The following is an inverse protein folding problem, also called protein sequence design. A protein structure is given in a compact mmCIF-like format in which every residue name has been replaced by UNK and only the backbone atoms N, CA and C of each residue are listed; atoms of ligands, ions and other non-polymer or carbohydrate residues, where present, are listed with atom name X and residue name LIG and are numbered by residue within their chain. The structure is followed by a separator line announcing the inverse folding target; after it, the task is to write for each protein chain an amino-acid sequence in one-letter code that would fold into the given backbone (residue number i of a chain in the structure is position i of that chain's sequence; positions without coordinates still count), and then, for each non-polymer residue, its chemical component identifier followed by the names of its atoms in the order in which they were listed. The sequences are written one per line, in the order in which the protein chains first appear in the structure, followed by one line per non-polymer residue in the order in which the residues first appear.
data_IF_288747443176
#
_entry.id   IF_288747443176
#
_cell.length_a   1.000
_cell.length_b   1.000
_cell.length_c   1.000
_cell.angle_alpha   90.00
_cell.angle_beta   90.00
_cell.angle_gamma   90.00
#
_symmetry.space_group_name_H-M   'P 1'
#
loop_
_entity.id
_entity.type
_entity.pdbx_description
1 polymer ?
#
# COMPACT_ATOMS: atom_id res chain seq x y z
N UNK A 1 -57.98 17.87 -0.12
CA UNK A 1 -56.44 18.70 -0.03
C UNK A 1 -55.95 17.77 1.06
N UNK A 2 -54.59 17.41 0.64
CA UNK A 2 -54.41 16.35 1.75
C UNK A 2 -52.79 17.27 2.03
N UNK A 3 -53.06 17.31 4.08
CA UNK A 3 -52.19 18.23 4.36
C UNK A 3 -51.00 17.61 4.62
N UNK A 4 -49.64 17.90 3.42
CA UNK A 4 -48.41 17.54 3.57
C UNK A 4 -47.55 18.06 4.88
N UNK A 5 -47.53 16.44 6.01
CA UNK A 5 -46.93 17.20 6.80
C UNK A 5 -45.46 17.58 6.53
N UNK A 6 -44.81 18.65 7.11
CA UNK A 6 -43.39 18.73 6.76
C UNK A 6 -42.94 18.40 7.82
N UNK A 7 -43.35 17.49 9.01
CA UNK A 7 -41.98 17.18 9.51
C UNK A 7 -41.57 15.54 8.54
N UNK A 8 -41.99 15.34 8.06
CA UNK A 8 -41.87 13.95 7.08
C UNK A 8 -40.52 14.27 6.02
N UNK A 9 -40.50 15.27 5.61
CA UNK A 9 -39.96 15.86 4.79
C UNK A 9 -38.67 16.01 5.43
N UNK A 10 -38.65 16.83 6.88
CA UNK A 10 -37.63 17.17 7.53
C UNK A 10 -36.73 16.32 8.05
N UNK A 11 -37.45 15.24 8.22
CA UNK A 11 -36.79 13.86 8.99
C UNK A 11 -36.28 13.41 7.46
N UNK A 12 -36.84 13.00 6.49
CA UNK A 12 -35.96 12.80 5.12
C UNK A 12 -34.79 13.17 4.52
N UNK A 13 -35.22 14.57 5.06
CA UNK A 13 -33.88 15.46 4.52
C UNK A 13 -32.62 15.29 5.61
N UNK A 14 -32.83 14.92 7.07
CA UNK A 14 -31.77 15.23 8.14
C UNK A 14 -31.05 13.84 7.93
N UNK A 15 -32.15 12.53 7.46
CA UNK A 15 -31.40 11.38 7.00
C UNK A 15 -30.63 11.38 5.81
N UNK A 16 -30.87 11.71 5.04
CA UNK A 16 -30.40 12.02 3.56
C UNK A 16 -29.19 12.31 4.24
N UNK A 17 -28.78 13.59 4.82
CA UNK A 17 -27.63 14.65 5.03
C UNK A 17 -26.92 13.51 5.76
N UNK A 18 -27.48 12.92 6.54
CA UNK A 18 -26.60 11.79 7.73
C UNK A 18 -26.05 10.81 6.42
N UNK A 19 -26.72 10.35 6.02
CA UNK A 19 -25.95 9.12 4.97
C UNK A 19 -24.61 9.90 3.76
N UNK A 20 -25.09 11.06 3.62
CA UNK A 20 -23.75 11.52 3.12
C UNK A 20 -22.80 12.14 3.67
N UNK A 21 -22.79 12.55 4.50
CA UNK A 21 -21.93 12.75 5.55
C UNK A 21 -21.12 11.52 6.13
N UNK A 22 -21.68 10.15 5.74
CA UNK A 22 -20.89 8.95 6.39
C UNK A 22 -20.10 8.48 4.87
N UNK A 23 -20.61 9.14 3.75
CA UNK A 23 -19.79 9.08 2.49
C UNK A 23 -18.53 9.48 2.82
N UNK A 24 -17.96 10.64 3.10
CA UNK A 24 -16.92 11.42 3.13
C UNK A 24 -15.92 10.21 3.43
N UNK A 25 -16.20 9.26 4.96
CA UNK A 25 -15.25 8.40 5.25
C UNK A 25 -15.19 6.77 4.98
N UNK A 26 -16.01 6.55 3.95
CA UNK A 26 -15.75 5.13 3.63
C UNK A 26 -15.27 4.70 2.11
N UNK A 27 -15.02 6.47 1.24
CA UNK A 27 -13.82 5.89 0.44
C UNK A 27 -12.75 5.66 0.65
N UNK A 28 -12.31 4.35 0.27
CA UNK A 28 -11.32 3.68 0.66
C UNK A 28 -10.57 3.92 0.51
N UNK A 29 -8.97 4.80 1.25
CA UNK A 29 -7.73 5.39 0.69
C UNK A 29 -6.78 4.47 0.25
N UNK A 30 -7.06 4.49 -1.09
CA UNK A 30 -5.42 4.09 -1.45
C UNK A 30 -4.44 3.96 -0.73
N UNK A 31 -3.87 2.61 -0.79
CA UNK A 31 -1.90 2.28 -0.78
C UNK A 31 -1.80 2.07 -1.12
N UNK A 32 -0.65 2.96 -1.74
CA UNK A 32 0.40 2.43 -2.66
C UNK A 32 1.62 2.21 -2.18
N UNK A 33 2.03 1.54 -3.18
CA UNK A 33 3.54 0.82 -2.99
C UNK A 33 4.70 0.91 -3.89
N UNK A 34 5.40 1.55 -3.36
CA UNK A 34 6.46 1.64 -4.62
C UNK A 34 7.67 0.90 -4.14
N UNK A 35 8.78 0.07 -4.98
CA UNK A 35 9.79 -0.69 -4.79
C UNK A 35 10.69 -0.47 -5.74
N UNK A 36 11.72 0.31 -5.21
CA UNK A 36 12.72 0.73 -5.92
C UNK A 36 13.62 -0.27 -6.10
N UNK A 37 15.10 -0.78 -7.02
CA UNK A 37 16.18 -1.25 -6.99
C UNK A 37 17.36 -0.51 -6.64
N UNK A 38 17.65 -0.45 -5.42
CA UNK A 38 18.63 0.30 -4.72
C UNK A 38 19.93 -0.94 -4.24
N UNK A 39 20.30 -1.53 -5.48
CA UNK A 39 20.95 -2.81 -5.60
C UNK A 39 22.05 -2.00 -6.23
N UNK A 40 23.44 -2.58 -6.54
CA UNK A 40 24.69 -2.09 -7.20
C UNK A 40 24.28 -1.81 -8.67
N UNK A 41 24.69 -0.39 -9.32
CA UNK A 41 24.69 -0.43 -10.99
C UNK A 41 25.22 -1.38 -11.75
N UNK A 42 24.09 -1.15 -12.68
CA UNK A 42 24.23 -3.18 -13.49
C UNK A 42 23.85 -4.15 -12.60
N UNK A 43 23.04 -4.22 -11.68
CA UNK A 43 22.73 -5.31 -10.86
C UNK A 43 20.80 -5.23 -11.55
N UNK A 44 20.13 -5.68 -12.03
CA UNK A 44 19.07 -6.16 -12.27
C UNK A 44 18.29 -6.80 -11.19
N UNK A 45 17.24 -6.33 -10.90
CA UNK A 45 16.50 -6.71 -9.56
C UNK A 45 15.04 -7.57 -9.99
N UNK A 46 14.63 -8.22 -10.70
CA UNK A 46 13.67 -9.23 -10.25
C UNK A 46 12.46 -8.92 -9.55
N UNK A 47 11.02 -8.80 -9.35
CA UNK A 47 10.34 -8.44 -8.17
C UNK A 47 9.18 -9.13 -8.71
N UNK A 48 8.56 -9.98 -7.54
CA UNK A 48 7.45 -11.02 -7.67
C UNK A 48 6.24 -10.98 -6.55
N UNK A 49 5.26 -10.05 -6.77
CA UNK A 49 4.73 -9.91 -5.62
C UNK A 49 3.22 -10.18 -5.59
N UNK A 50 2.75 -11.13 -4.36
CA UNK A 50 1.01 -11.64 -4.28
C UNK A 50 0.43 -10.79 -2.96
N UNK A 51 -0.63 -11.25 -2.90
CA UNK A 51 -1.05 -11.85 -2.02
C UNK A 51 -1.83 -12.48 -1.80
N UNK A 52 -2.97 -12.69 -1.18
CA UNK A 52 -3.82 -14.33 -0.69
C UNK A 52 -4.82 -14.49 -2.04
N UNK A 53 -5.19 -12.75 -2.51
CA UNK A 53 -6.27 -12.62 -3.64
C UNK A 53 -5.71 -12.35 -4.75
N UNK A 54 -3.79 -11.82 -4.92
CA UNK A 54 -3.79 -11.26 -6.20
C UNK A 54 -2.20 -11.98 -6.50
N UNK A 55 -2.45 -12.24 -7.64
CA UNK A 55 -0.65 -12.00 -8.54
C UNK A 55 -0.30 -11.07 -9.22
N UNK A 56 0.60 -10.05 -8.85
CA UNK A 56 1.11 -8.95 -9.67
C UNK A 56 1.93 -8.75 -10.25
N UNK A 57 2.19 -10.76 -10.93
CA UNK A 57 3.20 -10.90 -11.64
C UNK A 57 5.10 -10.33 -11.91
N UNK A 58 5.52 -11.03 -12.40
CA UNK A 58 7.02 -10.54 -12.38
C UNK A 58 7.57 -9.23 -13.41
N UNK A 59 8.03 -8.54 -12.61
CA UNK A 59 8.89 -7.15 -13.08
C UNK A 59 10.07 -7.25 -12.92
N UNK A 60 11.09 -6.71 -13.76
CA UNK A 60 12.32 -6.65 -14.01
C UNK A 60 12.64 -5.40 -13.81
N UNK A 61 13.87 -4.70 -12.71
CA UNK A 61 14.36 -3.23 -12.27
C UNK A 61 15.52 -3.42 -12.67
N UNK A 62 15.77 -2.09 -13.69
CA UNK A 62 17.20 -1.57 -13.83
C UNK A 62 17.42 -1.20 -12.79
N UNK A 63 18.88 -1.00 -12.06
CA UNK A 63 19.59 0.09 -11.48
C UNK A 63 18.69 1.98 -10.77
N UNK A 64 18.10 1.76 -9.94
CA UNK A 64 17.17 3.16 -9.49
C UNK A 64 15.87 2.93 -9.92
N UNK A 65 15.26 2.19 -10.98
CA UNK A 65 13.68 1.80 -11.39
C UNK A 65 13.10 1.32 -10.14
N UNK A 66 11.61 2.15 -10.34
CA UNK A 66 10.65 1.65 -9.63
C UNK A 66 9.85 0.68 -10.01
N UNK A 67 8.86 -0.25 -9.60
CA UNK A 67 7.79 -0.43 -9.90
C UNK A 67 6.53 -0.13 -8.41
N UNK A 68 5.46 -0.12 -9.16
CA UNK A 68 4.39 0.52 -8.34
C UNK A 68 2.99 -0.27 -8.31
N UNK A 69 2.63 -0.36 -7.54
CA UNK A 69 1.13 -0.94 -7.75
C UNK A 69 0.21 -0.55 -6.49
N UNK A 70 -1.24 -0.33 -6.33
CA UNK A 70 -1.85 0.46 -5.14
C UNK A 70 -2.62 -0.49 -5.23
N UNK A 71 -3.83 -0.55 -3.75
CA UNK A 71 -4.60 -1.68 -3.50
C UNK A 71 -5.68 -0.71 -2.78
N UNK A 72 -6.58 -1.48 -2.05
CA UNK A 72 -7.73 -0.43 -1.30
C UNK A 72 -7.69 -1.80 -0.23
N UNK A 73 -7.05 -1.32 0.85
CA UNK A 73 -6.86 -2.30 2.40
C UNK A 73 -7.95 -2.39 2.42
N UNK A 74 -8.27 -3.42 2.88
CA UNK A 74 -9.27 -4.64 3.63
C UNK A 74 -10.05 -3.95 4.87
N UNK A 75 -10.85 -4.00 5.08
CA UNK A 75 -11.72 -3.50 6.27
C UNK A 75 -11.27 -4.10 7.92
N UNK A 76 -11.15 -5.23 7.19
CA UNK A 76 -10.83 -6.52 8.31
C UNK A 76 -9.50 -6.90 8.75
N UNK A 77 -8.53 -5.28 8.13
CA UNK A 77 -7.32 -5.29 8.33
C UNK A 77 -6.23 -6.22 7.85
N UNK A 78 -6.71 -7.42 7.34
CA UNK A 78 -5.89 -8.47 6.59
C UNK A 78 -5.02 -8.20 5.31
N UNK A 79 -4.67 -7.50 4.98
CA UNK A 79 -4.46 -7.27 3.61
C UNK A 79 -3.23 -7.21 3.90
N UNK A 80 -2.11 -8.52 2.91
CA UNK A 80 -0.57 -9.18 3.30
C UNK A 80 -0.40 -9.22 1.49
N UNK A 81 0.83 -7.95 1.91
CA UNK A 81 1.55 -8.19 -0.05
C UNK A 81 2.94 -9.15 0.83
N UNK A 82 3.13 -9.79 -0.13
CA UNK A 82 4.75 -10.92 -0.14
C UNK A 82 5.61 -10.58 -1.21
N UNK A 83 6.92 -10.08 -1.44
CA UNK A 83 7.24 -10.10 -2.60
C UNK A 83 8.39 -11.11 -2.80
N UNK A 84 8.90 -11.53 -3.93
CA UNK A 84 10.33 -11.81 -3.84
C UNK A 84 11.22 -11.37 -4.96
N UNK A 85 12.15 -11.29 -4.07
CA UNK A 85 13.56 -10.42 -4.81
C UNK A 85 14.29 -11.27 -5.38
N UNK A 86 14.97 -11.62 -6.70
CA UNK A 86 15.64 -11.99 -7.41
C UNK A 86 17.05 -11.14 -7.95
N UNK A 87 18.21 -11.42 -7.41
CA UNK A 87 19.43 -11.07 -8.28
C UNK A 87 20.57 -11.64 -8.04
N UNK A 88 21.16 -12.01 -8.82
CA UNK A 88 22.80 -12.89 -8.69
C UNK A 88 22.16 -14.47 -8.47
N UNK A 89 21.14 -14.41 -9.24
CA UNK A 89 20.33 -15.73 -9.16
C UNK A 89 19.81 -16.15 -7.71
N UNK A 90 19.76 -15.80 -6.75
CA UNK A 90 19.74 -15.67 -5.61
C UNK A 90 17.85 -14.65 -5.16
N UNK A 91 17.64 -15.73 -4.38
CA UNK A 91 15.95 -15.28 -3.74
C UNK A 91 16.01 -15.13 -2.47
N UNK A 92 15.25 -13.87 -2.84
CA UNK A 92 14.83 -13.36 -0.51
C UNK A 92 13.66 -12.62 -0.73
N UNK A 93 12.86 -13.25 0.40
CA UNK A 93 11.51 -12.79 0.10
C UNK A 93 11.25 -11.84 1.42
N UNK A 94 10.00 -11.07 1.11
CA UNK A 94 9.72 -10.24 2.48
C UNK A 94 8.23 -9.63 2.12
N UNK A 95 8.05 -8.93 3.20
CA UNK A 95 6.77 -8.85 3.40
C UNK A 95 6.66 -7.31 3.06
N UNK A 96 6.39 -7.12 1.90
CA UNK A 96 6.30 -5.22 1.53
C UNK A 96 5.16 -4.84 2.05
N UNK A 97 4.31 -5.16 2.42
CA UNK A 97 2.95 -4.93 3.35
C UNK A 97 2.20 -5.90 4.14
N UNK A 98 2.03 -5.11 5.13
CA UNK A 98 1.08 -5.36 6.41
C UNK A 98 0.09 -4.86 7.06
N UNK A 99 -1.09 -5.14 6.92
CA UNK A 99 -1.73 -3.58 6.95
C UNK A 99 -1.57 -3.75 8.77
N UNK A 100 -1.91 -4.46 9.59
CA UNK A 100 -1.54 -4.43 10.96
C UNK A 100 -0.27 -4.04 11.44
N UNK A 101 0.72 -3.85 10.58
CA UNK A 101 2.00 -3.28 10.89
C UNK A 101 2.21 -1.70 10.29
N UNK A 102 1.68 -1.83 8.94
CA UNK A 102 2.36 -0.71 8.31
C UNK A 102 1.33 0.56 7.89
N UNK A 103 -0.25 -0.01 8.32
CA UNK A 103 -1.19 0.80 7.67
C UNK A 103 -1.20 2.37 8.51
N UNK A 104 -0.48 2.65 9.61
CA UNK A 104 -0.16 4.14 10.24
C UNK A 104 1.24 4.47 9.56
N UNK A 105 2.36 3.77 9.38
CA UNK A 105 3.69 4.17 8.89
C UNK A 105 3.65 4.70 7.65
N UNK A 106 2.84 3.84 6.07
CA UNK A 106 2.57 4.17 5.52
C UNK A 106 0.98 4.77 4.71
N UNK A 107 0.75 6.17 5.36
CA UNK A 107 -0.67 6.39 4.59
C UNK A 107 -0.19 7.90 3.73
N UNK A 108 -0.40 8.14 2.24
CA UNK A 108 -1.10 6.67 1.61
C UNK A 108 0.25 6.17 1.07
N UNK A 109 1.50 6.84 1.00
CA UNK A 109 2.63 6.25 0.06
C UNK A 109 3.41 4.96 1.38
N UNK A 110 3.76 3.73 0.46
CA UNK A 110 4.88 3.00 1.07
C UNK A 110 5.86 2.93 0.55
N UNK A 111 6.96 3.68 0.52
CA UNK A 111 8.52 3.70 -0.53
C UNK A 111 9.52 2.93 -0.01
N UNK A 112 9.87 1.87 -0.56
CA UNK A 112 10.95 1.07 -0.19
C UNK A 112 11.92 1.23 -1.51
N UNK A 113 13.29 0.72 -0.44
CA UNK A 113 14.79 0.47 -1.08
C UNK A 113 15.04 -0.67 -1.05
N UNK A 114 15.46 -1.59 -2.02
CA UNK A 114 15.35 -3.09 -1.90
C UNK A 114 17.31 -2.93 -1.81
N UNK A 115 18.02 -3.29 -0.82
CA UNK A 115 19.12 -3.18 -1.12
C UNK A 115 20.02 -4.57 -0.50
N UNK A 116 20.98 -4.98 -0.53
CA UNK A 116 21.79 -5.91 -0.22
C UNK A 116 21.51 -6.47 1.00
N UNK A 117 21.78 -5.89 1.91
CA UNK A 117 21.50 -6.07 3.22
C UNK A 117 20.09 -6.48 3.97
N UNK A 118 19.43 -5.30 3.42
CA UNK A 118 18.17 -5.46 3.99
C UNK A 118 17.11 -4.16 3.50
N UNK A 119 15.64 -4.27 2.92
CA UNK A 119 14.77 -3.74 2.55
C UNK A 119 14.70 -2.10 3.46
N UNK A 120 14.72 -0.97 2.89
CA UNK A 120 14.75 0.17 3.48
C UNK A 120 13.57 0.77 3.39
N UNK A 121 12.79 1.67 4.21
CA UNK A 121 11.41 1.90 4.24
C UNK A 121 11.71 4.11 3.74
N UNK A 122 11.54 4.54 3.15
CA UNK A 122 11.39 6.16 3.04
C UNK A 122 10.60 6.47 4.17
N UNK A 123 11.77 7.42 4.94
CA UNK A 123 11.67 8.32 5.82
C UNK A 123 11.44 9.86 5.15
N UNK A 124 9.93 10.59 5.43
CA UNK A 124 9.56 11.43 5.00
C UNK A 124 9.92 12.79 5.43
N UNK A 125 10.88 12.39 6.94
CA UNK A 125 11.16 13.67 7.91
C UNK A 125 12.86 13.75 7.55
N UNK A 126 13.64 12.72 7.39
CA UNK A 126 14.85 12.95 6.72
C UNK A 126 15.38 12.93 5.25
N UNK A 127 14.11 12.60 4.20
CA UNK A 127 14.19 12.27 2.67
C UNK A 127 15.12 11.28 2.51
N UNK A 128 14.57 10.39 3.61
CA UNK A 128 16.20 8.94 2.99
C UNK A 128 15.71 7.85 3.23
N UNK A 129 16.00 6.81 2.48
CA UNK A 129 15.29 5.50 3.06
C UNK A 129 16.64 4.88 4.37
N UNK A 130 16.21 4.64 5.66
CA UNK A 130 16.85 4.93 6.71
C UNK A 130 15.93 4.41 7.68
N UNK A 131 14.75 3.81 7.48
CA UNK A 131 13.77 3.10 8.36
C UNK A 131 13.98 1.44 7.77
N UNK A 132 15.49 1.02 7.84
CA UNK A 132 15.56 -0.39 7.98
C UNK A 132 15.12 -1.79 8.94
N UNK A 133 14.23 -2.78 7.84
CA UNK A 133 14.01 -3.62 8.34
C UNK A 133 14.91 -4.87 8.69
N UNK A 134 15.31 -5.88 9.96
CA UNK A 134 16.78 -6.52 9.77
C UNK A 134 16.75 -7.80 8.35
N UNK A 135 15.37 -8.30 8.07
CA UNK A 135 15.68 -9.92 7.52
C UNK A 135 14.73 -9.93 6.38
N UNK A 136 15.92 -10.25 5.20
CA UNK A 136 14.80 -11.21 4.33
C UNK A 136 14.90 -12.65 4.71
N UNK A 137 13.89 -13.30 4.15
CA UNK A 137 13.77 -14.84 4.92
C UNK A 137 13.75 -15.36 3.35
#
# INVERSE_FOLDING_TARGET
MAKSSTHIFLFSLISIAAFMAVSDGWLGKYTHIYIKNGLDKGTPLTVHCKSKDDDLGVHVLKYDEEYKFQFEPNFFQNTLFFCGFTWDSKLHKFDIYNQGVHENMCKPDCKWSITRDHPCMFNFETKKYDICRDQYY
#
